data_IF_779716250549
#
_entry.id   IF_779716250549
#
_cell.length_a   1.000
_cell.length_b   1.000
_cell.length_c   1.000
_cell.angle_alpha   90.00
_cell.angle_beta   90.00
_cell.angle_gamma   90.00
#
_symmetry.space_group_name_H-M   'P 1'
#
loop_
_entity.id
_entity.type
_entity.pdbx_description
1 polymer ?
#
# COMPACT_ATOMS: atom_id res chain seq x y z
N UNK A 1 -5.18 17.27 -17.47
CA UNK A 1 -3.64 16.80 -15.98
C UNK A 1 -3.35 18.46 -15.66
N UNK A 2 -3.34 19.24 -14.38
CA UNK A 2 -2.82 20.11 -13.92
C UNK A 2 -2.79 20.27 -12.94
N UNK A 3 -1.90 21.57 -12.51
CA UNK A 3 -1.45 21.68 -11.32
C UNK A 3 -2.23 21.62 -9.79
N UNK A 4 -3.95 21.99 -10.31
CA UNK A 4 -4.81 21.79 -8.92
C UNK A 4 -4.87 19.99 -8.68
N UNK A 5 -5.50 19.40 -9.85
CA UNK A 5 -5.49 18.07 -9.72
C UNK A 5 -4.46 17.47 -9.29
N UNK A 6 -2.98 17.80 -9.27
CA UNK A 6 -1.86 17.08 -8.62
C UNK A 6 -1.68 17.08 -7.15
N UNK A 7 -2.81 18.42 -6.90
CA UNK A 7 -2.55 19.14 -5.02
C UNK A 7 -3.44 18.46 -4.35
N UNK A 8 -4.88 17.95 -5.13
CA UNK A 8 -5.72 17.25 -4.81
C UNK A 8 -5.30 15.82 -4.51
N UNK A 9 -4.44 15.24 -5.71
CA UNK A 9 -3.87 13.56 -5.49
C UNK A 9 -2.86 13.71 -4.13
N UNK A 10 -2.00 14.84 -4.31
CA UNK A 10 -0.88 14.90 -3.62
C UNK A 10 -1.46 14.96 -1.53
N UNK A 11 -2.72 15.84 -1.54
CA UNK A 11 -3.74 16.06 -0.53
C UNK A 11 -4.23 14.04 -0.57
N UNK A 12 -4.74 13.89 -1.03
CA UNK A 12 -5.41 12.38 -0.97
C UNK A 12 -4.04 11.69 -0.37
N UNK A 13 -3.12 11.44 -1.03
CA UNK A 13 -1.96 10.55 -0.95
C UNK A 13 -1.66 10.67 0.52
N UNK A 14 -1.46 11.70 1.09
CA UNK A 14 -1.05 11.87 2.61
C UNK A 14 -2.42 11.62 3.49
N UNK A 15 -3.18 11.86 3.32
CA UNK A 15 -4.47 11.23 3.95
C UNK A 15 -4.26 9.86 3.80
N UNK A 16 -3.86 9.05 2.97
CA UNK A 16 -3.72 7.72 2.56
C UNK A 16 -2.64 7.11 3.50
N UNK A 17 -1.69 7.57 3.83
CA UNK A 17 -0.38 7.38 4.50
C UNK A 17 -0.87 7.84 6.14
N UNK A 18 -1.60 8.57 6.25
CA UNK A 18 -2.22 8.63 7.95
C UNK A 18 -2.71 7.44 7.75
N UNK A 19 -3.90 7.06 7.31
CA UNK A 19 -4.67 5.76 7.73
C UNK A 19 -3.40 4.21 7.35
N UNK A 20 -2.57 4.45 6.72
CA UNK A 20 -1.54 3.21 6.62
C UNK A 20 -0.96 3.33 8.24
N UNK A 21 -0.87 3.89 8.42
CA UNK A 21 0.42 4.51 10.25
C UNK A 21 -0.73 4.04 11.32
N UNK A 22 -2.49 4.61 11.05
CA UNK A 22 -3.49 4.29 12.44
C UNK A 22 -3.58 3.03 11.80
N UNK A 23 -3.56 2.29 10.84
CA UNK A 23 -4.03 0.67 10.32
C UNK A 23 -2.71 -0.53 11.19
N UNK A 24 -1.28 0.57 11.03
CA UNK A 24 -0.14 0.19 11.66
C UNK A 24 -0.17 0.01 13.49
N UNK A 25 -0.82 1.12 13.96
CA UNK A 25 -0.93 1.28 15.43
C UNK A 25 -1.88 0.13 15.91
N UNK A 26 -3.05 -0.01 15.02
CA UNK A 26 -4.67 -0.51 15.60
C UNK A 26 -4.03 -2.53 15.68
N UNK A 27 -3.29 -2.69 15.31
CA UNK A 27 -2.67 -4.30 15.55
C UNK A 27 -2.68 -4.79 16.37
N UNK A 28 -3.41 -5.43 17.59
CA UNK A 28 -3.58 -6.11 18.63
C UNK A 28 -2.27 -7.47 18.12
N UNK A 29 -1.49 -7.83 19.04
CA UNK A 29 -0.74 -9.23 19.23
C UNK A 29 -1.47 -10.56 18.84
N UNK A 30 -2.70 -10.35 19.18
CA UNK A 30 -3.40 -12.00 19.53
C UNK A 30 -3.56 -12.17 17.90
N UNK A 31 -4.23 -11.10 16.74
CA UNK A 31 -4.60 -11.36 15.79
C UNK A 31 -3.54 -11.40 14.54
N UNK A 32 -2.39 -11.59 15.16
CA UNK A 32 -1.25 -11.28 13.75
C UNK A 32 -1.23 -12.35 13.18
N UNK A 33 -1.43 -13.80 13.52
CA UNK A 33 -1.18 -14.89 12.91
C UNK A 33 -2.63 -14.85 11.61
N UNK A 34 -3.55 -14.46 12.09
CA UNK A 34 -4.66 -14.13 10.84
C UNK A 34 -4.78 -13.32 10.05
N UNK A 35 -4.07 -12.01 10.43
CA UNK A 35 -3.68 -11.16 10.00
C UNK A 35 -2.58 -10.68 8.48
N UNK A 36 -2.01 -12.28 8.27
CA UNK A 36 -1.37 -11.89 7.06
C UNK A 36 -2.33 -11.59 5.37
N UNK A 37 -3.19 -11.60 5.55
CA UNK A 37 -3.98 -11.02 4.19
C UNK A 37 -4.27 -9.59 4.26
N UNK A 38 -4.62 -8.70 4.96
CA UNK A 38 -4.42 -7.57 5.58
C UNK A 38 -2.87 -6.96 5.42
N UNK A 39 -2.16 -7.62 5.96
CA UNK A 39 -0.80 -6.91 5.51
C UNK A 39 0.09 -6.94 4.36
N UNK A 40 -0.29 -8.52 3.70
CA UNK A 40 -0.42 -8.68 2.34
C UNK A 40 -0.97 -7.24 1.46
N UNK A 41 -2.48 -7.00 1.54
CA UNK A 41 -2.64 -5.90 1.00
C UNK A 41 -2.05 -4.40 1.00
N UNK A 42 -1.94 -3.99 2.56
CA UNK A 42 -1.36 -2.97 2.92
C UNK A 42 -0.14 -2.93 2.16
N UNK A 43 0.92 -3.80 1.77
CA UNK A 43 2.28 -3.78 1.33
C UNK A 43 1.81 -2.94 0.07
N UNK A 44 0.89 -4.05 -0.60
CA UNK A 44 0.30 -3.53 -2.18
C UNK A 44 -0.22 -2.28 -2.29
N UNK A 45 -0.98 -1.83 -1.43
CA UNK A 45 -1.24 -0.54 -1.60
C UNK A 45 -0.84 0.28 -1.23
N UNK A 46 0.67 0.34 -0.56
CA UNK A 46 1.32 1.38 -0.01
C UNK A 46 2.30 1.29 -1.12
N UNK A 47 2.86 0.46 -2.07
CA UNK A 47 3.42 0.46 -2.71
C UNK A 47 2.79 0.56 -4.23
N UNK A 48 1.33 0.80 -4.67
CA UNK A 48 0.79 1.27 -5.64
C UNK A 48 0.98 2.77 -5.05
N UNK A 49 0.82 3.59 -3.91
CA UNK A 49 1.04 4.59 -3.79
C UNK A 49 2.11 5.24 -3.88
N UNK A 50 2.86 5.04 -3.77
CA UNK A 50 4.10 5.17 -3.85
C UNK A 50 4.76 5.26 -5.25
N UNK A 51 4.06 4.38 -6.22
CA UNK A 51 4.06 4.51 -7.83
C UNK A 51 3.91 5.39 -8.12
N UNK A 52 2.39 5.90 -7.65
CA UNK A 52 1.59 7.09 -7.74
C UNK A 52 2.64 8.67 -7.92
N UNK A 53 2.66 8.72 -6.48
CA UNK A 53 3.51 9.42 -6.16
C UNK A 53 4.93 9.62 -7.22
N UNK A 54 5.68 8.67 -7.59
CA UNK A 54 6.58 8.86 -8.56
C UNK A 54 6.29 8.58 -10.03
N UNK A 55 5.56 8.52 -10.30
CA UNK A 55 4.54 9.38 -11.66
C UNK A 55 4.27 10.75 -11.45
N UNK A 56 4.52 11.45 -10.43
CA UNK A 56 3.61 12.90 -9.98
C UNK A 56 2.49 13.03 -10.15
N UNK A 57 1.90 11.94 -9.76
CA UNK A 57 0.24 11.72 -9.60
C UNK A 57 -0.46 11.80 -10.85
N UNK A 58 0.40 11.66 -11.85
CA UNK A 58 -0.22 11.66 -13.32
C UNK A 58 -0.80 9.81 -13.66
N UNK A 59 -1.83 9.63 -12.75
CA UNK A 59 -2.98 8.81 -12.89
C UNK A 59 -3.56 8.80 -14.30
N UNK A 60 -4.21 9.97 -14.62
CA UNK A 60 -5.07 9.53 -16.16
C UNK A 60 -4.49 9.60 -17.09
N UNK A 61 -3.10 9.55 -17.60
CA UNK A 61 -2.56 9.42 -18.48
C UNK A 61 -1.44 8.24 -18.32
N UNK A 62 -1.08 7.68 -17.43
CA UNK A 62 -0.40 6.74 -17.31
C UNK A 62 -1.20 5.45 -16.79
N UNK A 63 -0.96 4.45 -16.81
CA UNK A 63 -1.41 2.80 -16.34
C UNK A 63 -0.46 2.45 -15.75
N UNK A 64 -0.64 3.21 -13.74
CA UNK A 64 0.26 2.89 -12.32
C UNK A 64 -0.60 1.91 -12.29
N UNK A 65 0.39 0.41 -11.89
CA UNK A 65 0.22 -0.85 -11.36
C UNK A 65 0.94 -1.33 -10.60
N UNK A 66 0.28 -2.13 -9.64
CA UNK A 66 1.22 -3.29 -9.16
C UNK A 66 1.27 -4.58 -9.92
N UNK A 67 2.09 -4.97 -10.53
CA UNK A 67 1.94 -6.39 -11.52
C UNK A 67 1.73 -7.36 -10.69
N UNK A 68 1.00 -8.42 -11.72
CA UNK A 68 0.52 -9.47 -10.14
C UNK A 68 1.75 -10.42 -10.26
N UNK A 69 3.12 -10.47 -10.88
CA UNK A 69 4.17 -10.75 -10.37
C UNK A 69 4.87 -10.06 -8.73
N UNK A 70 4.75 -8.74 -8.59
CA UNK A 70 4.76 -7.81 -7.76
C UNK A 70 3.69 -8.38 -6.68
N UNK A 71 2.54 -8.33 -6.66
CA UNK A 71 1.76 -9.02 -5.52
C UNK A 71 2.32 -10.16 -5.08
N UNK A 72 2.49 -11.32 -6.19
CA UNK A 72 2.67 -12.74 -5.77
C UNK A 72 3.80 -12.40 -5.14
N UNK A 73 4.59 -11.74 -4.83
CA UNK A 73 5.47 -11.65 -4.38
C UNK A 73 5.59 -11.40 -2.78
N UNK A 74 5.06 -10.24 -2.83
CA UNK A 74 4.94 -9.39 -1.81
C UNK A 74 4.00 -10.32 -0.88
N UNK A 75 2.77 -10.79 -1.06
CA UNK A 75 2.13 -11.72 -0.72
C UNK A 75 2.99 -12.70 0.07
N UNK A 76 3.62 -13.67 -0.52
CA UNK A 76 4.45 -14.94 -0.31
C UNK A 76 5.63 -14.65 0.87
N UNK A 77 6.08 -13.41 0.73
CA UNK A 77 7.12 -12.61 1.63
C UNK A 77 6.09 -12.30 2.81
N UNK A 78 5.53 -11.70 3.27
CA UNK A 78 4.24 -11.45 4.19
C UNK A 78 3.51 -12.69 4.79
N UNK A 79 3.55 -13.72 3.94
CA UNK A 79 3.11 -15.05 4.57
C UNK A 79 4.17 -15.69 5.26
N UNK A 80 5.27 -15.67 4.59
CA UNK A 80 6.57 -16.27 5.24
C UNK A 80 6.63 -15.66 6.67
N UNK A 81 7.04 -14.45 6.66
CA UNK A 81 7.28 -13.94 7.23
C UNK A 81 6.24 -13.92 8.77
N UNK A 82 4.89 -13.94 8.92
CA UNK A 82 3.99 -14.21 9.58
C UNK A 82 3.89 -15.57 9.94
N UNK A 83 3.97 -16.80 9.02
CA UNK A 83 4.32 -17.70 9.37
C UNK A 83 5.19 -18.61 10.22
N UNK A 84 6.50 -17.83 9.93
CA UNK A 84 7.86 -17.78 11.12
C UNK A 84 8.10 -17.12 12.12
N UNK A 85 7.61 -16.08 12.21
CA UNK A 85 8.06 -15.39 13.78
C UNK A 85 6.45 -15.38 14.35
N UNK A 86 5.22 -15.83 13.81
CA UNK A 86 4.18 -15.72 14.59
C UNK A 86 3.55 -17.57 14.90
#
# INVERSE_FOLDING_TARGET
YNPNFRSLLSYEAERARVYFNKANQSLDFEDKPSMFPARAMQHIYSKLLHKIEKSDYDVLNNNIKVSKVEKVAISVGVWAKYSLVY
#
